data_IF_384802120574
#
_entry.id   IF_384802120574
#
_cell.length_a   1.000
_cell.length_b   1.000
_cell.length_c   1.000
_cell.angle_alpha   90.00
_cell.angle_beta   90.00
_cell.angle_gamma   90.00
#
_symmetry.space_group_name_H-M   'P 1'
#
loop_
_entity.id
_entity.type
_entity.pdbx_description
1 polymer ?
#
# COMPACT_ATOMS: atom_id res chain seq x y z
N UNK A 1 -11.74 21.11 -14.35
CA UNK A 1 -11.14 20.69 -12.97
C UNK A 1 -12.09 20.10 -12.26
N UNK A 2 -11.37 18.95 -11.78
CA UNK A 2 -11.86 18.23 -10.88
C UNK A 2 -11.66 18.33 -9.02
N UNK A 3 -12.64 18.55 -8.51
CA UNK A 3 -12.97 18.87 -7.52
C UNK A 3 -11.87 18.10 -6.53
N UNK A 4 -11.03 18.94 -5.49
CA UNK A 4 -10.47 18.06 -4.63
C UNK A 4 -11.54 17.19 -3.52
N UNK A 5 -11.13 15.95 -3.62
CA UNK A 5 -11.40 14.54 -2.83
C UNK A 5 -11.41 15.07 -1.06
N UNK A 6 -12.27 16.06 -0.56
CA UNK A 6 -12.16 16.14 0.88
C UNK A 6 -12.69 15.09 1.44
N UNK A 7 -12.26 13.95 1.47
CA UNK A 7 -12.71 12.75 2.80
C UNK A 7 -12.59 13.57 3.78
N UNK A 8 -13.01 13.38 4.96
CA UNK A 8 -12.57 13.85 6.08
C UNK A 8 -12.61 13.00 6.96
N UNK A 9 -11.08 13.48 7.61
CA UNK A 9 -10.56 12.53 8.68
C UNK A 9 -11.72 11.32 9.84
N UNK A 10 -11.32 10.53 9.99
CA UNK A 10 -11.95 9.86 11.17
C UNK A 10 -12.42 10.60 12.71
N UNK A 11 -13.37 10.90 12.87
CA UNK A 11 -13.56 11.50 14.22
C UNK A 11 -12.74 10.85 15.88
N UNK A 12 -11.79 10.32 15.75
CA UNK A 12 -11.59 9.89 16.32
C UNK A 12 -9.76 9.95 16.55
N UNK A 13 -9.27 10.76 14.92
CA UNK A 13 -7.72 11.10 14.86
C UNK A 13 -7.56 12.25 15.67
N UNK A 14 -6.66 11.58 16.31
CA UNK A 14 -5.99 13.14 17.05
C UNK A 14 -4.53 13.65 16.25
N UNK A 15 -4.40 14.50 15.43
CA UNK A 15 -3.35 14.64 14.38
C UNK A 15 -1.81 14.89 15.87
N UNK A 16 -2.61 15.43 17.02
CA UNK A 16 -1.25 16.18 18.20
C UNK A 16 -1.18 15.15 19.07
N UNK A 17 -1.48 14.00 18.93
CA UNK A 17 -1.06 13.06 19.50
C UNK A 17 0.00 12.41 19.87
N UNK A 18 0.34 12.50 21.26
CA UNK A 18 1.76 12.76 21.67
C UNK A 18 1.94 12.51 23.02
N UNK A 19 3.15 11.51 23.43
CA UNK A 19 3.74 11.43 24.95
C UNK A 19 4.54 12.63 25.56
N UNK A 20 4.96 13.52 24.46
CA UNK A 20 6.22 14.28 24.69
C UNK A 20 5.73 15.76 25.42
N UNK A 21 4.27 15.54 25.73
CA UNK A 21 3.79 17.01 26.15
C UNK A 21 4.28 17.71 27.59
N UNK A 22 4.87 18.05 27.24
CA UNK A 22 5.69 18.96 29.02
C UNK A 22 7.15 18.48 29.14
N UNK A 23 7.32 17.72 28.17
CA UNK A 23 9.04 17.13 28.18
C UNK A 23 9.50 18.21 27.69
N UNK A 24 8.88 18.45 26.17
CA UNK A 24 9.74 19.34 24.85
C UNK A 24 9.69 21.03 24.84
N UNK A 25 9.99 21.47 24.45
CA UNK A 25 9.36 23.09 24.08
C UNK A 25 8.56 22.90 23.29
N UNK A 26 7.24 23.56 23.52
CA UNK A 26 6.37 23.96 22.54
C UNK A 26 6.75 24.66 20.90
N UNK A 27 7.54 24.87 20.58
CA UNK A 27 7.91 25.44 19.29
C UNK A 27 8.52 24.29 18.37
N UNK A 28 9.49 22.79 19.60
CA UNK A 28 9.51 21.74 18.58
C UNK A 28 8.26 20.88 18.24
N UNK A 29 7.18 20.60 19.07
CA UNK A 29 6.20 19.93 19.14
C UNK A 29 5.27 20.18 17.96
N UNK A 30 5.19 21.84 17.47
CA UNK A 30 4.89 22.62 16.65
C UNK A 30 5.48 22.17 15.40
N UNK A 31 6.46 22.17 14.73
CA UNK A 31 7.35 21.78 14.04
C UNK A 31 7.41 20.20 13.81
N UNK A 32 7.22 19.40 15.02
CA UNK A 32 7.10 17.89 14.72
C UNK A 32 5.39 17.79 14.17
N UNK A 33 4.48 18.39 14.67
CA UNK A 33 3.09 18.35 14.36
C UNK A 33 2.75 18.45 12.90
N UNK A 34 3.66 19.62 12.48
CA UNK A 34 3.66 19.76 11.39
C UNK A 34 4.09 18.94 9.63
N UNK A 35 5.30 18.35 10.38
CA UNK A 35 6.08 17.19 9.75
C UNK A 35 5.35 15.62 9.45
N UNK A 36 4.01 15.25 10.84
CA UNK A 36 3.50 14.44 11.13
C UNK A 36 2.34 14.28 10.20
N UNK A 37 1.81 15.24 10.47
CA UNK A 37 1.01 15.81 9.16
C UNK A 37 1.05 15.35 7.72
N UNK A 38 2.19 15.97 7.07
CA UNK A 38 2.48 15.67 5.54
C UNK A 38 2.75 13.94 6.09
N UNK A 39 3.22 13.36 7.03
CA UNK A 39 3.44 11.93 6.94
C UNK A 39 2.10 11.22 6.76
N UNK A 40 1.38 11.73 7.22
CA UNK A 40 -0.18 11.20 7.58
C UNK A 40 -1.17 11.18 6.29
N UNK A 41 -0.84 12.78 5.50
CA UNK A 41 -1.12 12.79 4.10
C UNK A 41 -0.45 11.65 2.92
N UNK A 42 1.03 11.28 3.32
CA UNK A 42 1.15 10.11 2.68
C UNK A 42 0.55 8.87 2.64
N UNK A 43 0.46 8.37 4.18
CA UNK A 43 -0.49 7.26 4.53
C UNK A 43 -1.28 6.95 3.88
N UNK A 44 -2.74 8.14 4.17
CA UNK A 44 -3.66 7.71 3.30
C UNK A 44 -3.66 7.57 1.91
N UNK A 45 -2.82 8.18 1.02
CA UNK A 45 -2.37 8.58 -0.44
C UNK A 45 -2.25 6.73 -0.78
N UNK A 46 -1.04 6.40 0.33
CA UNK A 46 -0.75 4.85 0.22
C UNK A 46 -1.76 3.92 0.16
N UNK A 47 -2.68 3.71 1.44
CA UNK A 47 -3.73 3.41 1.79
C UNK A 47 -4.25 3.31 0.24
N UNK A 48 -5.22 4.56 -0.75
CA UNK A 48 -5.48 4.95 -1.94
C UNK A 48 -5.14 4.28 -2.94
N UNK A 49 -3.86 4.39 -3.33
CA UNK A 49 -2.71 3.52 -4.08
C UNK A 49 -2.84 2.04 -4.14
N UNK A 50 -2.91 1.35 -2.70
CA UNK A 50 -2.55 0.03 -2.53
C UNK A 50 -4.36 -0.35 -2.73
N UNK A 51 -5.46 0.14 -2.80
CA UNK A 51 -6.98 -0.01 -2.99
C UNK A 51 -7.05 -0.67 -4.12
N UNK A 52 -6.58 0.62 -5.22
CA UNK A 52 -6.37 0.79 -6.76
C UNK A 52 -5.27 -0.22 -7.02
N UNK A 53 -4.77 -0.39 -6.89
CA UNK A 53 -3.50 -2.01 -7.00
C UNK A 53 -4.57 -3.40 -6.64
N UNK A 54 -5.04 -3.81 -5.49
CA UNK A 54 -6.11 -4.66 -5.39
C UNK A 54 -6.79 -5.23 -6.58
N UNK A 55 -7.91 -4.30 -6.78
CA UNK A 55 -8.54 -3.80 -7.52
C UNK A 55 -8.26 -4.25 -8.58
N UNK A 56 -7.07 -4.07 -9.47
CA UNK A 56 -6.51 -4.37 -10.86
C UNK A 56 -6.22 -5.78 -10.57
N UNK A 57 -5.66 -6.29 -8.82
CA UNK A 57 -5.29 -7.83 -8.87
C UNK A 57 -6.52 -8.35 -9.08
N UNK A 58 -7.47 -8.04 -8.43
CA UNK A 58 -8.78 -8.98 -8.06
C UNK A 58 -9.42 -9.29 -9.90
N UNK A 59 -9.37 -8.07 -10.49
CA UNK A 59 -9.74 -8.46 -12.12
C UNK A 59 -8.45 -9.55 -12.70
N UNK A 60 -7.36 -9.72 -12.48
CA UNK A 60 -6.43 -10.60 -12.70
C UNK A 60 -6.91 -11.84 -12.42
N UNK A 61 -7.33 -11.88 -10.95
CA UNK A 61 -7.79 -13.22 -10.14
C UNK A 61 -8.57 -13.76 -10.99
N UNK A 62 -9.84 -13.11 -11.29
CA UNK A 62 -11.00 -13.13 -12.15
C UNK A 62 -11.26 -14.28 -13.34
N UNK A 63 -9.85 -12.91 -14.18
CA UNK A 63 -9.68 -13.83 -15.50
C UNK A 63 -8.47 -14.82 -15.67
N UNK A 64 -7.59 -15.34 -14.17
CA UNK A 64 -7.17 -16.02 -14.28
C UNK A 64 -8.05 -17.96 -13.70
N UNK A 65 -8.67 -17.39 -13.13
CA UNK A 65 -9.98 -18.35 -12.77
C UNK A 65 -10.84 -18.88 -13.52
N UNK A 66 -11.46 -17.75 -14.63
CA UNK A 66 -12.09 -18.29 -15.82
C UNK A 66 -11.65 -19.43 -16.76
N UNK A 67 -9.92 -19.02 -16.81
CA UNK A 67 -9.15 -19.67 -17.75
C UNK A 67 -8.25 -21.01 -16.72
N UNK A 68 -8.89 -21.20 -15.83
CA UNK A 68 -7.94 -21.81 -15.20
C UNK A 68 -6.47 -21.88 -14.74
N UNK A 69 -6.12 -20.73 -14.88
CA UNK A 69 -4.59 -20.14 -14.78
C UNK A 69 -3.89 -20.47 -13.41
N UNK A 70 -2.65 -20.50 -13.24
CA UNK A 70 -2.22 -20.57 -11.82
C UNK A 70 -2.04 -19.19 -11.15
N UNK A 71 -2.26 -19.33 -9.75
CA UNK A 71 -2.74 -17.91 -8.95
C UNK A 71 -0.69 -17.37 -8.86
N UNK A 72 -0.05 -17.80 -9.08
CA UNK A 72 1.45 -17.35 -8.94
C UNK A 72 1.94 -17.67 -10.28
N UNK A 73 2.87 -16.60 -10.87
CA UNK A 73 3.53 -16.71 -11.73
C UNK A 73 5.12 -15.87 -11.97
N UNK A 74 5.92 -17.17 -11.09
CA UNK A 74 7.59 -16.68 -10.67
C UNK A 74 8.25 -15.94 -11.49
N UNK A 75 8.23 -16.04 -12.84
CA UNK A 75 8.70 -15.45 -13.53
C UNK A 75 8.24 -13.88 -13.92
N UNK A 76 6.67 -13.82 -13.46
CA UNK A 76 6.06 -12.38 -13.48
C UNK A 76 6.84 -11.45 -12.09
N UNK A 77 6.79 -12.32 -11.13
CA UNK A 77 6.98 -12.25 -10.08
C UNK A 77 8.66 -11.81 -9.79
N UNK A 78 9.78 -12.04 -10.07
CA UNK A 78 10.92 -11.95 -10.28
C UNK A 78 11.19 -10.73 -10.86
N UNK A 79 10.47 -10.45 -12.16
CA UNK A 79 10.75 -9.67 -13.16
C UNK A 79 9.84 -8.37 -12.03
N UNK A 80 8.84 -8.20 -11.44
CA UNK A 80 8.80 -6.95 -10.01
C UNK A 80 9.16 -6.87 -9.61
N UNK A 81 9.95 -7.77 -8.54
CA UNK A 81 10.96 -7.31 -7.55
C UNK A 81 12.62 -6.49 -8.19
N UNK A 82 12.97 -7.30 -9.42
CA UNK A 82 14.02 -6.13 -9.85
C UNK A 82 13.68 -4.77 -10.46
N UNK A 83 12.79 -4.82 -11.42
CA UNK A 83 11.88 -3.75 -11.86
C UNK A 83 12.22 -2.73 -10.20
N UNK A 84 11.52 -3.07 -9.14
CA UNK A 84 10.82 -2.53 -7.97
C UNK A 84 12.20 -2.05 -7.13
N UNK A 85 13.38 -2.75 -7.13
CA UNK A 85 14.71 -2.95 -7.08
C UNK A 85 15.46 -1.31 -7.82
N UNK A 86 15.10 -1.07 -8.77
CA UNK A 86 15.77 -0.36 -9.56
C UNK A 86 15.16 1.37 -9.10
N UNK A 87 13.83 0.98 -9.23
CA UNK A 87 12.60 2.45 -9.08
C UNK A 87 13.06 2.55 -7.70
N UNK A 88 13.50 1.87 -6.51
CA UNK A 88 13.90 2.23 -5.16
C UNK A 88 15.12 2.99 -5.20
N UNK A 89 15.98 2.62 -5.85
CA UNK A 89 17.64 3.17 -6.05
C UNK A 89 16.95 4.59 -6.28
N UNK A 90 16.47 4.64 -7.28
CA UNK A 90 16.18 6.17 -8.10
C UNK A 90 15.45 6.97 -7.09
N UNK A 91 14.66 6.37 -6.20
CA UNK A 91 13.79 7.13 -5.14
C UNK A 91 14.70 7.68 -4.21
N UNK A 92 16.26 6.91 -4.21
CA UNK A 92 16.83 7.05 -2.45
C UNK A 92 16.04 5.97 -1.14
N UNK A 93 15.59 5.03 -1.72
CA UNK A 93 14.96 3.98 -1.28
C UNK A 93 15.83 2.72 -0.85
N UNK A 94 15.80 2.29 0.64
CA UNK A 94 16.40 0.92 0.25
C UNK A 94 15.90 -0.09 -0.59
N UNK A 95 16.28 -0.79 -1.67
CA UNK A 95 15.98 -1.67 -1.94
C UNK A 95 15.35 -3.22 -1.52
N UNK A 96 16.27 -3.43 -0.31
CA UNK A 96 15.55 -4.43 0.53
C UNK A 96 14.21 -3.99 1.20
N UNK A 97 14.27 -3.07 1.69
CA UNK A 97 12.85 -2.49 2.32
C UNK A 97 11.73 -2.78 1.21
N UNK A 98 12.03 -2.17 0.39
CA UNK A 98 11.01 -2.09 -1.00
C UNK A 98 10.57 -3.04 -1.78
N UNK A 99 11.90 -4.55 -1.98
CA UNK A 99 11.63 -6.01 -1.54
C UNK A 99 10.56 -6.55 -0.80
N UNK A 100 11.01 -6.29 0.32
CA UNK A 100 9.74 -6.46 1.65
C UNK A 100 8.58 -6.03 1.15
N UNK A 101 8.43 -4.94 1.14
CA UNK A 101 6.93 -4.48 0.87
C UNK A 101 6.57 -4.98 0.00
N UNK A 102 6.82 -5.26 -1.45
CA UNK A 102 6.30 -6.44 -2.28
C UNK A 102 6.10 -7.26 -2.48
N UNK A 103 7.39 -7.95 -1.40
CA UNK A 103 6.71 -9.53 -1.23
C UNK A 103 5.57 -9.62 -0.62
N UNK A 104 5.47 -8.76 0.37
CA UNK A 104 4.04 -9.00 1.75
C UNK A 104 3.00 -8.53 0.52
N UNK A 105 2.61 -7.88 -0.43
CA UNK A 105 2.20 -7.60 -1.27
C UNK A 105 1.65 -8.34 -2.29
N UNK A 106 2.60 -9.16 -2.78
CA UNK A 106 2.36 -10.57 -3.57
C UNK A 106 1.72 -11.69 -3.25
N UNK A 107 1.97 -11.74 -1.36
CA UNK A 107 1.49 -12.57 -0.74
C UNK A 107 0.33 -12.83 -0.69
N UNK A 108 -0.16 -11.56 -0.43
CA UNK A 108 -1.79 -11.19 -0.26
C UNK A 108 -2.70 -11.39 -1.36
N UNK A 109 -1.95 -10.65 -2.82
CA UNK A 109 -2.83 -11.08 -4.10
C UNK A 109 -2.36 -12.10 -3.93
N UNK A 110 -1.69 -13.69 -4.13
CA UNK A 110 -2.18 -15.10 -4.18
C UNK A 110 -2.57 -15.66 -3.62
N UNK A 111 -2.80 -15.08 -2.37
CA UNK A 111 -3.95 -15.61 -1.54
C UNK A 111 -5.18 -15.16 -1.66
N UNK A 112 -5.77 -14.14 -2.62
CA UNK A 112 -7.17 -13.69 -3.37
C UNK A 112 -7.31 -14.43 -4.23
N UNK A 113 -6.11 -14.51 -5.04
CA UNK A 113 -6.19 -15.24 -6.32
C UNK A 113 -7.15 -16.80 -6.10
N UNK A 114 -6.19 -17.21 -5.23
CA UNK A 114 -7.07 -18.85 -4.48
C UNK A 114 -8.16 -18.67 -4.15
N UNK A 115 -8.51 -17.59 -3.60
CA UNK A 115 -9.81 -17.52 -3.17
C UNK A 115 -10.68 -16.95 -4.07
N UNK A 116 -10.33 -16.43 -4.94
CA UNK A 116 -11.35 -16.10 -6.54
C UNK A 116 -11.59 -17.52 -7.40
N UNK A 117 -10.14 -18.14 -7.62
CA UNK A 117 -10.46 -19.53 -7.57
C UNK A 117 -11.27 -20.99 -7.31
N UNK A 118 -11.28 -20.67 -6.17
CA UNK A 118 -12.03 -21.60 -5.53
C UNK A 118 -13.36 -21.29 -5.41
N UNK A 119 -13.90 -20.21 -5.35
CA UNK A 119 -15.43 -19.42 -5.74
C UNK A 119 -15.77 -19.71 -7.05
N UNK A 120 -15.02 -19.66 -8.03
CA UNK A 120 -15.38 -19.68 -8.99
C UNK A 120 -15.62 -21.30 -9.50
N UNK A 121 -14.65 -22.31 -9.33
CA UNK A 121 -14.91 -23.67 -9.17
C UNK A 121 -16.14 -24.72 -7.82
N UNK A 122 -16.49 -23.45 -7.28
CA UNK A 122 -18.12 -24.18 -6.97
C UNK A 122 -19.32 -23.47 -7.44
N UNK A 123 -19.72 -22.48 -8.93
CA UNK A 123 -20.53 -22.34 -9.26
C UNK A 123 -20.96 -23.24 -10.57
#
# INVERSE_FOLDING_TARGET
MSEPNTNPLPTDFDPHASSLHGEVDQAVLDELYSIRGSIDNFDAQLVYLLAERFKATQRVGHLKAVHQLPPSDPNREKAQIERLRHLAREAHLDPEFAEKVLNFIISEVIRHHQHISNAHNNE
#
